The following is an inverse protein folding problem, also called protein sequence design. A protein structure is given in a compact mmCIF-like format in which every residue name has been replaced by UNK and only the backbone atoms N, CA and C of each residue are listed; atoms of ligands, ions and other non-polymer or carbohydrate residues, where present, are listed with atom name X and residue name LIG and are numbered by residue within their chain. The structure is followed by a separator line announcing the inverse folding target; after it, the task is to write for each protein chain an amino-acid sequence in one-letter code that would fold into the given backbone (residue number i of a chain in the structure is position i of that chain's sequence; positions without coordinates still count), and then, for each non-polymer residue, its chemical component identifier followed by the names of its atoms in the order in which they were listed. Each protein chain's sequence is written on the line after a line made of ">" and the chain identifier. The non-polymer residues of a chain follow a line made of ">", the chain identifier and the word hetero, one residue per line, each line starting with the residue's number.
data_IF_849223803244
#
_entry.id   IF_849223803244
#
_cell.length_a   1.000
_cell.length_b   1.000
_cell.length_c   1.000
_cell.angle_alpha   90.00
_cell.angle_beta   90.00
_cell.angle_gamma   90.00
#
_symmetry.space_group_name_H-M   'P 1'
#
loop_
_entity.id
_entity.type
_entity.pdbx_description
1 polymer ?
#
# COMPACT_ATOMS: atom_id res chain seq x y z
N UNK A 1 7.81 -20.40 -26.63
CA UNK A 1 7.53 -18.47 -26.34
C UNK A 1 6.59 -18.42 -25.49
N UNK A 2 6.86 -18.01 -24.58
CA UNK A 2 5.83 -17.57 -23.42
C UNK A 2 4.80 -16.49 -24.30
N UNK A 3 3.15 -16.37 -24.32
CA UNK A 3 2.70 -15.71 -24.48
C UNK A 3 2.51 -14.69 -23.19
N UNK A 4 2.25 -13.20 -23.37
CA UNK A 4 2.04 -12.49 -22.56
C UNK A 4 1.17 -11.72 -22.99
N UNK A 5 0.34 -10.80 -22.05
CA UNK A 5 -0.92 -10.57 -21.98
C UNK A 5 -0.71 -9.24 -22.75
N UNK A 6 -1.66 -8.28 -22.84
CA UNK A 6 -1.42 -7.00 -23.47
C UNK A 6 -0.58 -5.92 -22.00
N UNK A 7 -0.86 -6.36 -20.53
CA UNK A 7 -0.05 -5.46 -20.26
C UNK A 7 1.92 -6.43 -19.73
N UNK A 8 2.00 -7.31 -20.61
CA UNK A 8 3.30 -7.94 -20.45
C UNK A 8 3.44 -9.04 -19.52
N UNK A 9 2.22 -8.97 -18.87
CA UNK A 9 2.08 -10.47 -17.60
C UNK A 9 2.61 -11.91 -18.41
N UNK A 10 3.01 -13.27 -17.94
CA UNK A 10 2.86 -14.26 -18.39
C UNK A 10 1.84 -14.80 -18.82
N UNK A 11 0.96 -15.21 -19.49
CA UNK A 11 0.09 -16.33 -19.74
C UNK A 11 0.55 -17.13 -19.18
N UNK A 12 -0.45 -17.99 -18.58
CA UNK A 12 -0.14 -19.71 -18.13
C UNK A 12 -0.60 -20.58 -19.20
N UNK A 13 -0.11 -20.70 -19.87
CA UNK A 13 0.14 -22.07 -20.82
C UNK A 13 0.11 -23.66 -20.32
N UNK A 14 -1.23 -24.22 -19.99
CA UNK A 14 -1.01 -25.32 -19.79
C UNK A 14 0.03 -26.55 -20.33
N UNK A 15 -0.21 -26.17 -21.76
CA UNK A 15 0.49 -27.33 -22.62
C UNK A 15 2.03 -26.89 -22.87
N UNK A 16 2.41 -25.94 -21.92
CA UNK A 16 4.13 -25.28 -21.74
C UNK A 16 4.77 -26.80 -21.79
N UNK A 17 6.31 -26.88 -22.54
CA UNK A 17 7.00 -28.03 -21.70
C UNK A 17 7.53 -27.59 -20.60
N UNK A 18 7.44 -26.32 -19.86
CA UNK A 18 7.92 -25.67 -18.63
C UNK A 18 6.73 -25.69 -17.50
N UNK A 19 5.75 -25.75 -17.79
CA UNK A 19 4.54 -26.23 -16.99
C UNK A 19 4.10 -27.40 -16.78
N UNK A 20 4.81 -28.68 -17.57
CA UNK A 20 4.27 -30.09 -17.46
C UNK A 20 6.13 -30.42 -16.73
N UNK A 21 6.55 -29.95 -16.24
CA UNK A 21 7.99 -29.87 -15.32
C UNK A 21 7.25 -30.62 -13.92
N UNK A 22 8.05 -31.56 -13.06
CA UNK A 22 8.04 -31.31 -11.97
C UNK A 22 8.07 -30.56 -10.94
N UNK A 23 8.74 -29.00 -11.41
CA UNK A 23 8.94 -27.98 -10.99
C UNK A 23 8.55 -27.00 -10.73
N UNK A 24 7.60 -26.71 -12.23
CA UNK A 24 6.23 -25.90 -12.19
C UNK A 24 5.37 -26.60 -11.21
N UNK A 25 4.77 -26.30 -9.75
CA UNK A 25 3.86 -26.88 -9.47
C UNK A 25 2.56 -25.81 -9.76
N UNK A 26 1.60 -26.46 -10.67
CA UNK A 26 0.31 -25.93 -11.45
C UNK A 26 -0.52 -25.99 -9.67
N UNK A 27 -1.12 -24.52 -9.51
CA UNK A 27 -1.83 -24.33 -8.80
C UNK A 27 -3.03 -25.06 -8.77
N UNK A 28 -3.73 -26.27 -8.58
CA UNK A 28 -4.93 -26.84 -8.79
C UNK A 28 -6.31 -26.48 -8.37
N UNK A 29 -5.88 -24.96 -7.55
CA UNK A 29 -7.19 -24.18 -7.08
C UNK A 29 -7.20 -23.55 -8.64
N UNK A 30 -6.56 -22.74 -9.12
CA UNK A 30 -6.76 -21.86 -10.61
C UNK A 30 -7.32 -23.01 -11.96
N UNK A 31 -6.91 -23.99 -12.00
CA UNK A 31 -7.52 -24.82 -12.82
C UNK A 31 -9.04 -25.43 -12.59
N UNK A 32 -9.89 -25.42 -11.79
CA UNK A 32 -10.77 -25.77 -10.86
C UNK A 32 -11.83 -24.66 -11.27
N UNK A 33 -11.37 -23.45 -11.38
CA UNK A 33 -12.25 -22.32 -11.61
C UNK A 33 -12.78 -22.65 -13.55
N UNK A 34 -14.31 -21.92 -13.21
CA UNK A 34 -14.47 -21.60 -14.57
C UNK A 34 -14.02 -20.24 -15.00
N UNK A 35 -13.78 -20.17 -16.64
CA UNK A 35 -12.79 -18.76 -17.01
C UNK A 35 -13.77 -17.58 -16.61
N UNK A 36 -15.17 -17.50 -16.13
CA UNK A 36 -15.81 -16.35 -15.55
C UNK A 36 -15.25 -15.94 -14.03
N UNK A 37 -15.04 -17.19 -13.41
CA UNK A 37 -14.61 -17.04 -12.38
C UNK A 37 -13.26 -16.71 -12.23
N UNK A 38 -12.12 -16.94 -13.17
CA UNK A 38 -10.84 -15.97 -12.99
C UNK A 38 -11.05 -14.75 -13.23
N UNK A 39 -11.91 -14.29 -14.25
CA UNK A 39 -12.28 -13.01 -15.06
C UNK A 39 -12.39 -12.27 -13.22
N UNK A 40 -13.52 -12.80 -12.85
CA UNK A 40 -13.68 -11.92 -11.54
C UNK A 40 -12.51 -11.90 -10.00
N UNK A 41 -11.83 -13.15 -10.19
CA UNK A 41 -10.06 -13.02 -9.23
C UNK A 41 -9.07 -11.87 -10.05
N UNK A 42 -9.20 -11.32 -11.40
CA UNK A 42 -8.68 -10.81 -12.19
C UNK A 42 -8.63 -9.10 -11.84
N UNK A 43 -10.14 -8.93 -11.74
CA UNK A 43 -10.95 -8.04 -11.52
C UNK A 43 -10.57 -7.30 -10.31
N UNK A 44 -11.08 -8.25 -9.45
CA UNK A 44 -11.10 -8.02 -7.74
C UNK A 44 -9.43 -7.36 -7.50
N UNK A 45 -8.40 -8.33 -8.07
CA UNK A 45 -6.66 -8.50 -7.93
C UNK A 45 -6.82 -6.28 -8.55
N UNK A 46 -7.04 -6.29 -9.70
CA UNK A 46 -6.93 -4.91 -10.17
C UNK A 46 -7.57 -3.88 -9.38
N UNK A 47 -8.48 -4.02 -9.08
CA UNK A 47 -8.77 -3.40 -7.92
C UNK A 47 -8.22 -3.08 -6.69
N UNK A 48 -7.73 -4.48 -6.42
CA UNK A 48 -6.72 -4.17 -4.88
C UNK A 48 -5.22 -3.27 -5.26
N UNK A 49 -5.07 -3.71 -6.19
CA UNK A 49 -4.05 -2.73 -6.89
C UNK A 49 -4.27 -1.82 -6.92
N UNK A 50 -5.37 -1.58 -7.24
CA UNK A 50 -5.59 0.17 -7.48
C UNK A 50 -5.76 1.00 -5.95
N UNK A 51 -6.49 0.07 -5.32
CA UNK A 51 -6.69 0.68 -3.86
C UNK A 51 -5.13 0.69 -2.97
N UNK A 52 -4.07 -0.32 -2.76
CA UNK A 52 -3.07 -0.26 -2.28
C UNK A 52 -2.45 1.44 -2.93
N UNK A 53 -2.27 1.25 -4.37
CA UNK A 53 -1.67 2.21 -4.89
C UNK A 53 -1.92 3.47 -4.45
N UNK A 54 -3.30 3.74 -4.02
CA UNK A 54 -3.31 5.10 -3.23
C UNK A 54 -3.49 5.23 -2.06
N UNK A 55 -3.33 3.86 -1.30
CA UNK A 55 -3.27 4.41 0.23
C UNK A 55 -2.20 3.95 0.92
N UNK A 56 -0.87 4.61 1.10
CA UNK A 56 0.37 4.14 1.40
C UNK A 56 0.42 4.66 2.93
N UNK A 57 0.22 5.17 3.31
CA UNK A 57 -0.27 5.24 4.73
C UNK A 57 -1.35 5.19 5.96
N UNK A 58 -1.71 4.78 6.72
CA UNK A 58 -3.50 4.60 7.99
C UNK A 58 -3.56 5.60 7.03
N UNK A 59 -3.43 7.06 7.06
CA UNK A 59 -4.37 8.29 6.60
C UNK A 59 -4.81 7.99 5.50
N UNK A 60 -4.35 7.84 4.47
CA UNK A 60 -4.66 6.95 3.12
C UNK A 60 -6.23 6.53 3.09
N UNK A 61 -5.98 5.36 3.37
CA UNK A 61 -6.76 4.49 3.71
C UNK A 61 -7.78 4.66 4.34
N UNK A 62 -7.97 5.32 6.01
CA UNK A 62 -9.46 6.21 6.32
C UNK A 62 -9.65 6.88 5.25
N UNK A 63 -9.07 7.90 4.64
CA UNK A 63 -9.64 8.50 3.54
C UNK A 63 -10.23 7.86 2.24
N UNK A 64 -9.63 6.79 2.24
CA UNK A 64 -10.16 6.10 1.14
C UNK A 64 -11.40 5.24 1.58
N UNK A 65 -11.51 4.24 2.32
CA UNK A 65 -12.88 4.04 3.17
C UNK A 65 -13.91 4.80 3.49
N UNK A 66 -13.52 6.18 4.19
CA UNK A 66 -14.76 7.30 4.51
C UNK A 66 -15.22 7.45 2.53
N UNK A 67 -14.28 7.51 1.86
CA UNK A 67 -15.01 7.57 0.10
C UNK A 67 -15.69 7.05 0.05
N UNK A 68 -15.53 5.75 0.06
CA UNK A 68 -15.84 4.50 -0.54
C UNK A 68 -17.37 4.07 0.32
N UNK A 69 -16.74 4.09 1.82
CA UNK A 69 -18.68 4.20 2.61
C UNK A 69 -19.11 5.44 2.03
N UNK A 70 -19.25 6.71 1.86
CA UNK A 70 -20.15 7.80 1.22
C UNK A 70 -20.90 7.36 -0.66
N UNK A 71 -20.15 6.37 -0.82
CA UNK A 71 -20.40 5.85 -2.56
C UNK A 71 -21.41 4.34 -2.22
N UNK A 72 -21.35 3.85 -1.37
CA UNK A 72 -21.60 2.49 -1.11
C UNK A 72 -22.23 1.87 0.02
N UNK A 73 -22.05 2.62 1.05
CA UNK A 73 -22.44 2.47 2.11
C UNK A 73 -24.06 2.56 2.78
N UNK A 74 -24.63 1.34 3.11
CA UNK A 74 -25.91 1.16 3.62
C UNK A 74 -26.15 2.07 4.60
N UNK A 75 -27.50 3.03 4.37
CA UNK A 75 -28.10 3.71 5.57
C UNK A 75 -27.84 3.23 6.91
N UNK A 76 -28.32 1.71 7.27
CA UNK A 76 -27.74 1.33 8.43
C UNK A 76 -26.47 0.50 8.56
N UNK A 77 -25.85 1.05 8.48
CA UNK A 77 -23.92 1.17 8.70
C UNK A 77 -23.41 1.92 9.41
N UNK A 78 -22.26 1.62 9.83
CA UNK A 78 -21.86 2.90 10.87
C UNK A 78 -20.46 2.84 10.33
N UNK A 79 -20.10 3.82 10.24
CA UNK A 79 -18.25 4.37 9.67
C UNK A 79 -17.53 4.65 11.18
N UNK A 80 -17.11 4.67 11.84
CA UNK A 80 -16.44 4.72 13.36
C UNK A 80 -14.85 5.42 12.45
N UNK A 81 -14.19 6.33 13.32
CA UNK A 81 -12.78 6.97 12.77
C UNK A 81 -12.30 7.54 14.12
N UNK A 82 -11.14 6.97 14.62
CA UNK A 82 -10.27 7.76 15.81
C UNK A 82 -10.29 8.91 15.03
N UNK A 83 -9.36 9.94 16.51
CA UNK A 83 -9.27 11.43 16.10
C UNK A 83 -8.61 11.71 15.27
N UNK A 84 -6.79 10.80 15.06
CA UNK A 84 -6.10 10.78 14.83
C UNK A 84 -6.11 10.65 13.28
N UNK A 85 -7.16 10.18 12.92
CA UNK A 85 -7.67 9.45 11.51
C UNK A 85 -6.45 8.67 10.92
N UNK A 86 -6.67 7.65 11.68
CA UNK A 86 -5.39 6.44 11.71
C UNK A 86 -5.63 4.89 11.53
N UNK A 87 -7.26 5.16 12.15
CA UNK A 87 -7.96 3.82 12.44
C UNK A 87 -9.11 4.32 11.79
N UNK A 88 -10.19 2.66 11.57
CA UNK A 88 -11.50 3.08 11.66
C UNK A 88 -12.46 1.78 12.01
N UNK A 89 -13.46 1.96 12.38
CA UNK A 89 -14.60 0.68 12.61
C UNK A 89 -15.85 0.64 11.48
N UNK A 90 -15.56 -0.02 10.82
CA UNK A 90 -16.92 -0.15 9.79
C UNK A 90 -17.79 -1.16 10.43
N UNK A 91 -19.21 -0.90 11.08
CA UNK A 91 -20.15 -1.86 12.11
C UNK A 91 -21.86 -2.27 10.95
N UNK A 92 -22.25 -3.29 10.56
CA UNK A 92 -22.94 -3.69 10.22
C UNK A 92 -24.42 -3.91 11.12
N UNK A 93 -25.54 -3.38 11.40
CA UNK A 93 -26.32 -4.05 11.93
C UNK A 93 -27.01 -5.58 11.45
N UNK A 94 -27.11 -6.35 12.21
CA UNK A 94 -27.38 -8.00 11.83
C UNK A 94 -29.03 -7.74 12.64
N UNK A 95 -29.67 -8.72 12.39
CA UNK A 95 -31.21 -8.70 12.56
C UNK A 95 -31.19 -9.38 14.17
N UNK A 96 -30.44 -9.66 14.66
CA UNK A 96 -30.31 -10.69 15.65
C UNK A 96 -29.56 -9.41 17.12
N UNK A 97 -30.19 -9.30 17.72
CA UNK A 97 -29.61 -9.28 19.33
C UNK A 97 -28.27 -9.54 19.56
N UNK A 98 -27.65 -8.41 20.05
CA UNK A 98 -25.82 -8.38 20.20
C UNK A 98 -25.18 -9.75 21.43
N UNK A 99 -26.03 -9.40 22.31
CA UNK A 99 -25.96 -10.65 23.60
C UNK A 99 -26.03 -12.33 22.52
N UNK A 100 -26.74 -12.56 21.51
CA UNK A 100 -26.22 -13.43 21.25
C UNK A 100 -24.99 -13.70 19.77
N UNK A 101 -24.35 -12.50 20.11
CA UNK A 101 -22.94 -12.81 19.54
C UNK A 101 -22.60 -11.85 18.34
N UNK A 102 -21.27 -11.07 18.17
CA UNK A 102 -21.01 -10.74 17.19
C UNK A 102 -19.73 -11.04 16.10
N UNK A 103 -19.63 -10.61 15.19
CA UNK A 103 -18.73 -11.47 14.12
C UNK A 103 -17.47 -10.16 13.84
N UNK A 104 -16.71 -10.27 14.04
CA UNK A 104 -15.58 -9.26 14.51
C UNK A 104 -14.01 -9.67 13.29
N UNK A 105 -14.08 -8.94 12.48
CA UNK A 105 -13.09 -9.15 11.16
C UNK A 105 -11.95 -7.73 11.22
N UNK A 106 -10.51 -8.24 12.00
CA UNK A 106 -9.97 -7.51 12.46
C UNK A 106 -8.22 -7.36 11.08
N UNK A 107 -7.84 -6.44 11.03
CA UNK A 107 -6.86 -6.23 9.80
C UNK A 107 -5.70 -4.90 10.15
N UNK A 108 -4.72 -5.22 9.67
CA UNK A 108 -4.07 -3.85 9.68
C UNK A 108 -4.10 -2.74 8.59
N UNK A 109 -3.71 -1.43 8.21
CA UNK A 109 -4.45 -0.87 7.49
C UNK A 109 -3.08 0.00 6.88
N UNK A 110 -2.33 -0.34 7.79
CA UNK A 110 -0.89 0.54 7.54
C UNK A 110 0.45 -0.34 6.31
N UNK A 111 1.24 -0.06 6.23
CA UNK A 111 2.05 -0.80 5.31
C UNK A 111 3.99 -0.38 6.02
N UNK A 112 4.52 -1.30 6.14
CA UNK A 112 6.02 -1.02 6.67
C UNK A 112 6.69 -0.04 5.75
N UNK A 113 7.55 0.99 6.32
CA UNK A 113 7.92 2.02 5.78
C UNK A 113 8.90 2.90 6.70
N UNK A 114 9.65 4.44 6.15
CA UNK A 114 10.53 4.73 6.92
C UNK A 114 9.82 6.29 7.32
N UNK A 115 9.91 6.32 8.80
CA UNK A 115 8.97 7.50 9.16
C UNK A 115 10.61 8.41 9.27
N UNK A 116 10.02 10.07 9.19
CA UNK A 116 10.58 11.08 9.11
C UNK A 116 11.00 11.19 10.70
N UNK A 117 12.09 11.25 11.14
CA UNK A 117 12.08 12.07 12.72
C UNK A 117 11.75 13.22 12.86
N UNK A 118 11.63 13.31 14.19
CA UNK A 118 11.75 15.31 14.33
C UNK A 118 13.07 16.05 13.60
N UNK A 119 12.78 17.11 13.11
CA UNK A 119 13.90 17.87 11.71
C UNK A 119 15.05 17.03 11.24
N UNK A 120 14.07 16.31 9.99
CA UNK A 120 14.71 14.58 10.07
C UNK A 120 15.99 15.23 8.52
N UNK A 121 15.70 17.19 8.18
CA UNK A 121 16.52 17.47 6.81
C UNK A 121 18.09 18.01 7.66
N UNK A 122 18.98 17.08 6.53
CA UNK A 122 20.24 17.96 6.93
C UNK A 122 20.94 17.80 5.45
N UNK A 123 21.47 19.17 5.46
CA UNK A 123 21.95 19.67 3.93
C UNK A 123 23.13 19.12 3.99
N UNK A 124 23.53 18.61 2.95
CA UNK A 124 24.49 18.33 2.07
C UNK A 124 25.08 19.22 1.37
N UNK A 125 26.43 19.53 2.25
CA UNK A 125 26.98 20.22 1.41
C UNK A 125 28.60 19.93 0.51
N UNK A 126 28.89 20.29 -0.83
CA UNK A 126 29.78 19.61 -1.22
C UNK A 126 30.99 20.59 -1.21
N UNK A 127 32.19 20.06 -0.16
CA UNK A 127 33.13 20.63 -0.04
C UNK A 127 34.06 21.55 -1.07
N UNK A 128 34.22 20.92 -2.40
CA UNK A 128 34.79 21.20 -3.79
C UNK A 128 34.02 22.04 -4.43
N UNK A 129 32.39 22.54 -4.04
CA UNK A 129 31.75 23.37 -4.72
C UNK A 129 31.49 24.19 -4.23
N UNK A 130 32.06 24.79 -3.33
CA UNK A 130 31.75 26.21 -2.21
C UNK A 130 30.30 26.92 -1.86
N UNK A 131 29.95 25.84 -0.79
CA UNK A 131 28.68 25.97 -0.35
C UNK A 131 27.51 26.12 -1.41
N UNK A 132 27.23 25.21 -2.73
CA UNK A 132 26.42 24.38 -3.34
C UNK A 132 25.68 23.66 -2.50
N UNK A 133 24.92 23.59 -1.80
CA UNK A 133 23.72 21.95 -1.21
C UNK A 133 23.31 21.09 -2.58
N UNK A 134 23.98 19.90 -2.68
CA UNK A 134 24.32 19.16 -3.51
C UNK A 134 22.86 18.18 -3.03
N UNK A 135 22.65 17.86 -2.23
CA UNK A 135 20.67 17.77 -1.68
C UNK A 135 20.64 17.44 -0.50
N UNK A 136 19.47 16.52 -0.06
CA UNK A 136 19.27 17.21 1.37
C UNK A 136 19.02 14.97 1.86
N UNK A 137 19.36 15.60 2.94
CA UNK A 137 19.46 13.42 3.57
C UNK A 137 18.04 13.64 4.69
N UNK A 138 17.57 12.70 5.03
CA UNK A 138 16.39 12.54 5.77
C UNK A 138 16.85 11.58 6.83
N UNK A 139 16.90 12.27 8.04
CA UNK A 139 16.86 10.94 9.34
C UNK A 139 15.66 10.37 9.11
N UNK A 140 15.84 9.09 9.13
CA UNK A 140 14.22 8.34 9.34
C UNK A 140 14.41 6.83 10.62
N UNK A 141 13.69 7.17 10.84
CA UNK A 141 13.56 5.60 11.70
C UNK A 141 12.92 4.46 10.87
N UNK A 142 12.99 2.94 10.91
CA UNK A 142 12.13 1.71 10.61
C UNK A 142 11.10 1.87 11.13
N UNK A 143 9.95 2.09 10.57
CA UNK A 143 8.18 1.51 10.76
C UNK A 143 8.26 0.10 10.21
N UNK A 144 8.09 -1.02 11.38
CA UNK A 144 7.75 -1.99 10.74
C UNK A 144 8.89 -3.13 9.83
N UNK A 145 8.57 -3.72 9.54
CA UNK A 145 9.52 -4.39 9.15
C UNK A 145 10.04 -4.51 7.74
N UNK A 146 11.16 -3.91 7.70
CA UNK A 146 11.78 -3.88 6.37
C UNK A 146 12.60 -4.20 6.04
N UNK A 147 13.13 -4.56 4.75
CA UNK A 147 14.21 -5.80 4.36
C UNK A 147 15.56 -4.00 3.81
N UNK A 148 16.31 -3.34 4.42
CA UNK A 148 17.10 -2.33 3.84
C UNK A 148 17.35 -2.70 2.43
N UNK A 149 18.26 -3.67 2.03
CA UNK A 149 18.39 -4.64 0.77
C UNK A 149 17.43 -4.37 -0.49
N UNK A 150 16.19 -4.68 0.31
CA UNK A 150 14.97 -3.93 -0.97
C UNK A 150 14.51 -2.86 -1.33
N UNK A 151 15.14 -1.79 -0.09
CA UNK A 151 14.33 -0.39 -0.48
C UNK A 151 15.82 0.67 -0.66
N UNK A 152 17.32 -0.19 -0.80
CA UNK A 152 18.08 0.50 -1.67
C UNK A 152 18.18 0.61 -3.00
N UNK A 153 18.41 2.05 -3.26
CA UNK A 153 17.82 2.01 -5.14
C UNK A 153 16.22 1.74 -5.87
N UNK A 154 15.56 2.35 -4.79
CA UNK A 154 14.28 2.38 -5.13
C UNK A 154 13.99 3.72 -5.33
N UNK A 155 13.08 4.30 -6.41
CA UNK A 155 12.08 5.28 -5.77
C UNK A 155 11.17 5.23 -4.40
N UNK A 156 11.16 6.24 -3.66
CA UNK A 156 10.16 6.46 -2.77
C UNK A 156 9.36 7.48 -2.94
N UNK A 157 8.51 7.28 -1.92
CA UNK A 157 7.34 8.49 -1.94
C UNK A 157 7.41 9.24 -0.52
N UNK A 158 7.09 10.21 -0.22
CA UNK A 158 7.37 11.52 1.01
C UNK A 158 5.90 11.30 0.98
N UNK A 159 4.87 10.67 2.23
CA UNK A 159 3.40 11.13 2.42
C UNK A 159 3.47 11.62 3.55
N UNK A 160 2.61 12.31 4.24
CA UNK A 160 2.48 12.88 5.44
C UNK A 160 1.61 14.34 5.65
N UNK A 161 1.46 14.60 6.90
CA UNK A 161 1.65 16.11 7.61
C UNK A 161 2.77 16.45 7.42
N UNK A 162 2.61 18.47 7.04
CA UNK A 162 3.79 19.47 7.98
C UNK A 162 2.52 20.39 8.30
N UNK A 163 3.26 20.71 9.55
CA UNK A 163 2.85 22.29 9.86
C UNK A 163 3.55 23.58 9.50
N UNK A 164 3.06 24.27 8.56
CA UNK A 164 3.72 24.93 7.82
C UNK A 164 2.72 26.27 8.45
N UNK A 165 3.62 27.38 9.24
CA UNK A 165 3.09 28.88 10.13
C UNK A 165 1.42 28.52 10.18
N UNK A 166 2.12 27.47 11.11
CA UNK A 166 0.43 27.30 12.14
C UNK A 166 -0.38 26.35 11.06
N UNK A 167 -0.16 26.21 9.88
CA UNK A 167 -1.31 25.48 9.21
C UNK A 167 -0.77 23.91 8.85
N UNK A 168 -1.51 22.86 9.04
CA UNK A 168 -1.05 21.57 8.83
C UNK A 168 -1.62 21.54 7.07
N UNK A 169 -0.51 21.32 6.52
CA UNK A 169 -0.40 20.61 5.22
C UNK A 169 -0.09 19.14 4.29
N UNK A 170 -1.02 18.79 3.30
CA UNK A 170 -0.80 17.67 2.93
C UNK A 170 0.92 17.39 2.23
N UNK A 171 1.64 16.77 2.30
CA UNK A 171 2.58 16.36 1.70
C UNK A 171 2.58 15.01 0.85
N UNK A 172 2.66 15.24 -0.50
CA UNK A 172 2.66 14.10 -1.25
C UNK A 172 3.55 14.24 -2.66
N UNK A 173 5.04 13.83 -2.19
CA UNK A 173 5.88 13.86 -3.48
C UNK A 173 6.67 12.81 -3.81
N UNK A 174 7.22 12.16 -4.89
CA UNK A 174 7.94 11.55 -5.39
C UNK A 174 9.51 12.51 -4.53
N UNK A 175 10.26 11.04 -3.93
CA UNK A 175 11.66 11.20 -4.12
C UNK A 175 12.63 10.66 -5.27
N UNK A 176 13.09 10.88 -5.83
CA UNK A 176 14.53 10.50 -6.90
C UNK A 176 15.63 9.97 -5.95
N UNK A 177 15.87 9.40 -5.38
CA UNK A 177 16.84 9.07 -4.67
C UNK A 177 17.60 7.87 -5.23
N UNK A 178 19.04 8.25 -5.00
CA UNK A 178 19.67 6.95 -5.69
C UNK A 178 19.98 6.00 -4.69
N UNK A 179 20.02 6.46 -3.48
CA UNK A 179 21.08 6.06 -2.12
C UNK A 179 19.93 6.17 -0.53
N UNK A 180 18.89 5.03 -0.50
CA UNK A 180 18.57 4.91 0.68
C UNK A 180 20.05 4.05 1.59
N UNK A 181 20.67 4.59 2.35
CA UNK A 181 21.37 3.78 3.39
C UNK A 181 20.80 3.25 4.41
N UNK A 182 19.96 2.50 4.89
CA UNK A 182 19.54 1.79 5.97
C UNK A 182 21.04 1.80 7.10
N UNK A 183 20.86 2.81 7.99
CA UNK A 183 21.57 2.84 9.39
C UNK A 183 20.91 1.83 10.36
#
# INVERSE_FOLDING_TARGET
>A
MTRRNKNGFRIYDPNSRFEKSRLTRVHPTIDRHSKQKLLEIDNFAQDYIAFLSKTKISIDVVEQVQRLFQERGSLEDKLIINDDQTAFALVTFGSRPMEEGVKIIYAHNDSPGLMAKVDPARFKQDIDMHHLCTGIELDTINYGGISPHQWSGRTLEIRGWADIDGKRKRINFPIYSSDVHAH
#
